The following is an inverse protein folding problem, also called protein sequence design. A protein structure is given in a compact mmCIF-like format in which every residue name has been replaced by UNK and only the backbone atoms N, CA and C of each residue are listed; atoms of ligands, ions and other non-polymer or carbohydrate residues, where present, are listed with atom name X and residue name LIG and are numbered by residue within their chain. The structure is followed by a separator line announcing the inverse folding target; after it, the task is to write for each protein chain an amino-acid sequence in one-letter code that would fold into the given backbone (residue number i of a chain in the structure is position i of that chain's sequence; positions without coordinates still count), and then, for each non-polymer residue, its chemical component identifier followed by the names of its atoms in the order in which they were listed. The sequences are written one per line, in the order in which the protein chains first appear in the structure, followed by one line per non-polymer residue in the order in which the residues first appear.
data_IF_626252589847
#
_entry.id   IF_626252589847
#
_cell.length_a   1.000
_cell.length_b   1.000
_cell.length_c   1.000
_cell.angle_alpha   90.00
_cell.angle_beta   90.00
_cell.angle_gamma   90.00
#
_symmetry.space_group_name_H-M   'P 1'
#
loop_
_entity.id
_entity.type
_entity.pdbx_description
1 polymer ?
#
# COMPACT_ATOMS: atom_id res chain seq x y z
N UNK A 1 -11.21 -9.89 -13.15
CA UNK A 1 -10.24 -10.27 -12.15
C UNK A 1 -10.83 -10.69 -10.75
N UNK A 2 -9.97 -11.78 -10.45
CA UNK A 2 -10.80 -13.14 -9.75
C UNK A 2 -9.21 -13.15 -8.60
N UNK A 3 -8.39 -11.88 -8.23
CA UNK A 3 -7.85 -11.90 -7.00
C UNK A 3 -8.69 -11.37 -5.70
N UNK A 4 -8.87 -11.83 -4.89
CA UNK A 4 -9.50 -11.92 -3.04
C UNK A 4 -7.64 -11.13 -2.52
N UNK A 5 -7.82 -10.29 -1.36
CA UNK A 5 -6.68 -10.03 -0.29
C UNK A 5 -8.30 -9.96 1.17
N UNK A 6 -7.52 -10.67 1.74
CA UNK A 6 -7.99 -11.33 3.47
C UNK A 6 -6.59 -11.49 4.31
N UNK A 7 -6.72 -10.60 5.79
CA UNK A 7 -6.10 -11.36 6.41
C UNK A 7 -6.15 -12.19 7.51
N UNK A 8 -5.50 -12.89 7.64
CA UNK A 8 -6.05 -14.27 8.56
C UNK A 8 -4.36 -15.00 9.21
N UNK A 9 -5.08 -14.53 10.75
CA UNK A 9 -3.91 -14.84 12.02
C UNK A 9 -2.85 -13.49 11.75
N UNK A 10 -3.21 -12.65 11.77
CA UNK A 10 -2.77 -11.42 11.31
C UNK A 10 -1.50 -11.21 9.77
N UNK A 11 -1.92 -12.03 9.22
CA UNK A 11 -0.77 -12.00 7.59
C UNK A 11 -1.73 -11.78 6.89
N UNK A 12 -1.24 -11.13 5.65
CA UNK A 12 -2.26 -11.05 4.58
C UNK A 12 -1.76 -12.43 3.45
N UNK A 13 -3.54 -12.30 3.01
CA UNK A 13 -3.59 -13.70 2.25
C UNK A 13 -4.16 -13.18 1.16
N UNK A 14 -2.96 -13.01 -0.43
CA UNK A 14 -3.80 -12.53 -1.54
C UNK A 14 -3.89 -14.19 -2.40
N UNK A 15 -5.25 -14.37 -2.81
CA UNK A 15 -5.90 -15.94 -3.72
C UNK A 15 -6.20 -15.34 -5.01
N UNK A 16 -6.10 -16.06 -6.08
CA UNK A 16 -6.54 -16.16 -7.37
C UNK A 16 -7.18 -17.61 -7.45
N UNK A 17 -8.13 -17.66 -8.35
CA UNK A 17 -8.83 -18.86 -8.64
C UNK A 17 -8.77 -18.62 -10.27
N UNK A 18 -8.18 -19.54 -10.81
CA UNK A 18 -7.87 -19.81 -12.39
C UNK A 18 -8.58 -20.98 -12.91
N UNK A 19 -9.95 -21.10 -13.62
CA UNK A 19 -10.38 -22.12 -14.41
C UNK A 19 -8.85 -22.43 -15.69
N UNK A 20 -8.78 -23.26 -15.74
CA UNK A 20 -8.26 -24.27 -16.83
C UNK A 20 -8.06 -24.76 -17.39
N UNK A 21 -8.49 -24.75 -18.85
CA UNK A 21 -9.45 -26.01 -19.62
C UNK A 21 -7.78 -27.28 -20.43
N UNK A 22 -7.20 -28.05 -19.21
CA UNK A 22 -6.08 -28.58 -19.78
C UNK A 22 -6.36 -29.75 -17.91
N UNK A 23 -5.68 -30.64 -18.23
CA UNK A 23 -5.72 -31.58 -17.25
C UNK A 23 -4.78 -31.27 -16.24
N UNK A 24 -4.93 -32.01 -14.90
CA UNK A 24 -4.19 -31.48 -14.03
C UNK A 24 -2.95 -32.23 -14.11
N UNK A 25 -2.61 -32.97 -14.92
CA UNK A 25 -1.18 -33.20 -14.76
C UNK A 25 -0.27 -32.63 -15.84
N UNK A 26 -0.83 -31.86 -16.83
CA UNK A 26 -0.35 -30.91 -17.36
C UNK A 26 -0.04 -29.46 -16.62
N UNK A 27 -0.87 -29.24 -15.93
CA UNK A 27 -0.96 -28.15 -15.08
C UNK A 27 0.11 -27.90 -14.34
N UNK A 28 0.23 -29.53 -13.40
CA UNK A 28 1.10 -29.47 -12.78
C UNK A 28 2.30 -29.62 -13.07
N UNK A 29 3.19 -29.72 -14.27
CA UNK A 29 4.06 -29.94 -14.93
C UNK A 29 4.81 -28.28 -15.15
N UNK A 30 3.76 -27.92 -15.76
CA UNK A 30 3.76 -26.10 -15.91
C UNK A 30 4.27 -25.56 -14.72
N UNK A 31 3.81 -26.24 -13.55
CA UNK A 31 3.98 -25.25 -11.95
C UNK A 31 5.05 -25.86 -11.49
N UNK A 32 5.30 -26.76 -11.68
CA UNK A 32 6.61 -27.71 -10.53
C UNK A 32 7.76 -27.70 -11.72
N UNK A 33 7.91 -27.77 -13.09
CA UNK A 33 9.12 -28.15 -13.85
C UNK A 33 9.36 -26.86 -14.40
N UNK A 34 11.12 -26.89 -13.97
CA UNK A 34 12.08 -25.69 -14.41
C UNK A 34 12.10 -24.94 -15.96
N UNK A 35 12.14 -25.92 -16.75
CA UNK A 35 11.60 -25.64 -18.44
C UNK A 35 9.97 -24.66 -18.67
N UNK A 36 8.80 -25.20 -17.85
CA UNK A 36 8.17 -24.76 -18.02
C UNK A 36 7.76 -23.48 -17.14
N UNK A 37 7.95 -23.29 -15.45
CA UNK A 37 7.99 -22.00 -15.12
C UNK A 37 9.08 -20.91 -15.56
N UNK A 38 10.15 -21.23 -16.38
CA UNK A 38 10.49 -20.24 -16.80
C UNK A 38 9.77 -19.22 -18.17
N UNK A 39 8.56 -19.74 -18.44
CA UNK A 39 7.68 -19.08 -18.92
C UNK A 39 6.67 -18.05 -18.25
N UNK A 40 6.95 -18.04 -17.28
CA UNK A 40 5.35 -17.24 -15.81
C UNK A 40 5.73 -17.33 -14.87
N UNK A 41 6.59 -17.48 -14.54
CA UNK A 41 6.72 -17.31 -13.20
C UNK A 41 8.24 -16.57 -13.15
N UNK A 42 8.09 -15.53 -12.29
CA UNK A 42 9.09 -14.73 -11.75
C UNK A 42 10.82 -14.67 -11.43
N UNK A 43 10.82 -16.08 -11.79
CA UNK A 43 12.05 -16.58 -11.21
C UNK A 43 12.43 -18.27 -11.67
N UNK A 44 13.92 -18.38 -11.94
CA UNK A 44 14.20 -19.88 -12.21
C UNK A 44 13.97 -20.31 -10.58
N UNK A 45 13.23 -21.36 -10.36
CA UNK A 45 13.10 -22.68 -8.86
C UNK A 45 13.96 -24.12 -8.99
N UNK A 46 15.21 -24.04 -8.66
CA UNK A 46 15.94 -25.43 -8.31
C UNK A 46 16.08 -25.68 -7.14
N UNK A 47 16.33 -27.33 -7.06
CA UNK A 47 15.82 -27.99 -5.97
C UNK A 47 15.37 -29.18 -6.09
N UNK A 48 15.20 -30.32 -5.23
CA UNK A 48 14.62 -31.40 -4.95
C UNK A 48 13.00 -31.08 -4.85
N UNK A 49 11.85 -31.42 -5.92
CA UNK A 49 10.12 -31.72 -5.44
C UNK A 49 10.25 -32.68 -4.22
N UNK A 50 10.09 -32.20 -2.95
CA UNK A 50 9.94 -33.38 -1.52
C UNK A 50 9.68 -32.35 -0.95
N UNK A 51 9.33 -32.64 0.33
CA UNK A 51 8.70 -31.63 1.12
C UNK A 51 10.07 -31.49 2.16
N UNK A 52 10.20 -30.41 2.85
CA UNK A 52 11.48 -30.51 3.67
C UNK A 52 12.67 -29.77 2.79
N UNK A 53 12.26 -29.82 1.61
CA UNK A 53 13.53 -29.70 0.33
C UNK A 53 14.30 -28.40 0.23
N UNK A 54 15.38 -28.30 0.42
CA UNK A 54 15.63 -26.36 -0.08
C UNK A 54 15.21 -26.21 -1.15
N UNK A 55 15.18 -25.01 -1.84
CA UNK A 55 15.28 -24.99 -3.35
C UNK A 55 16.04 -22.98 -2.89
N UNK A 56 16.46 -23.01 -4.43
CA UNK A 56 16.99 -21.58 -4.33
C UNK A 56 16.28 -20.91 -5.73
N UNK A 57 15.98 -19.72 -5.82
CA UNK A 57 15.38 -18.52 -6.97
C UNK A 57 16.67 -17.71 -7.51
N UNK A 58 16.37 -17.60 -8.81
CA UNK A 58 17.12 -16.58 -9.51
C UNK A 58 16.39 -16.15 -10.37
N UNK A 59 16.11 -14.63 -9.84
CA UNK A 59 15.04 -13.66 -10.69
C UNK A 59 15.22 -13.62 -12.47
N UNK A 60 14.71 -13.82 -13.18
CA UNK A 60 14.95 -14.12 -14.64
C UNK A 60 14.92 -12.58 -15.24
N UNK A 61 14.44 -11.88 -14.79
CA UNK A 61 14.10 -10.11 -14.85
C UNK A 61 15.14 -9.28 -14.75
N UNK A 62 16.30 -9.53 -14.27
CA UNK A 62 17.27 -9.25 -13.41
C UNK A 62 18.57 -9.72 -13.93
N UNK A 63 18.75 -10.02 -14.75
CA UNK A 63 20.34 -10.48 -15.06
C UNK A 63 20.94 -11.67 -14.31
N UNK A 64 20.22 -12.83 -13.82
CA UNK A 64 20.02 -13.63 -12.88
C UNK A 64 20.71 -13.21 -11.26
N UNK A 65 20.18 -12.59 -11.04
CA UNK A 65 20.58 -12.00 -9.54
C UNK A 65 19.95 -13.17 -8.62
N UNK A 66 20.39 -13.26 -7.43
CA UNK A 66 19.96 -14.11 -6.36
C UNK A 66 18.23 -13.85 -6.04
N UNK A 67 17.98 -14.65 -6.76
CA UNK A 67 16.22 -14.68 -5.76
C UNK A 67 15.96 -14.72 -4.18
N UNK A 68 17.02 -15.28 -3.89
CA UNK A 68 16.80 -15.95 -2.35
C UNK A 68 16.88 -17.48 -2.54
N UNK A 69 16.21 -17.88 -1.27
CA UNK A 69 16.33 -18.89 -1.10
C UNK A 69 14.76 -19.51 -0.44
N UNK A 70 14.50 -21.11 -0.16
CA UNK A 70 13.22 -21.28 0.55
C UNK A 70 13.10 -22.57 0.85
N UNK A 71 11.99 -23.09 1.02
CA UNK A 71 11.88 -24.55 1.56
C UNK A 71 10.43 -25.29 0.58
N UNK A 72 10.53 -26.19 0.23
CA UNK A 72 9.09 -27.15 0.13
C UNK A 72 8.58 -27.24 1.01
N UNK A 73 7.35 -26.55 1.13
CA UNK A 73 6.59 -26.95 2.62
C UNK A 73 5.33 -28.19 2.66
N UNK A 74 5.35 -28.46 0.90
CA UNK A 74 4.23 -29.57 1.03
C UNK A 74 4.36 -29.76 -1.00
N UNK A 75 4.34 -31.14 -0.87
CA UNK A 75 4.55 -31.78 -2.18
C UNK A 75 3.44 -32.84 -2.24
N UNK A 76 1.84 -33.27 -3.04
CA UNK A 76 1.46 -33.79 -3.13
C UNK A 76 0.86 -33.80 -4.51
N UNK A 77 1.94 -34.51 -5.70
CA UNK A 77 1.21 -34.36 -6.83
C UNK A 77 -0.01 -35.25 -7.24
N UNK A 78 -0.67 -35.10 -8.08
CA UNK A 78 -0.84 -33.64 -9.19
C UNK A 78 -1.38 -32.28 -8.56
N UNK A 79 -1.63 -32.28 -7.04
CA UNK A 79 -2.56 -31.76 -6.45
C UNK A 79 -2.52 -30.25 -5.77
N UNK A 80 -0.65 -30.81 -5.33
CA UNK A 80 -0.86 -29.45 -4.70
C UNK A 80 1.31 -29.45 -4.18
N UNK A 81 1.24 -28.06 -4.31
CA UNK A 81 2.47 -27.74 -4.62
C UNK A 81 2.70 -26.22 -3.66
N UNK A 82 3.29 -26.66 -2.43
CA UNK A 82 4.04 -25.12 -1.40
C UNK A 82 4.92 -25.39 -1.44
N UNK A 83 5.20 -23.52 -1.23
CA UNK A 83 6.83 -23.19 -0.79
C UNK A 83 7.18 -22.37 -0.22
N UNK A 84 7.65 -22.06 0.23
CA UNK A 84 8.59 -20.72 0.86
C UNK A 84 9.41 -19.75 -0.45
N UNK A 85 9.49 -18.62 0.00
CA UNK A 85 10.25 -17.73 -1.04
C UNK A 85 10.63 -15.99 -0.23
N UNK A 86 11.66 -15.78 -0.15
CA UNK A 86 11.82 -14.47 0.40
C UNK A 86 11.25 -14.76 1.82
N UNK A 87 10.95 -15.56 2.99
CA UNK A 87 9.84 -15.29 3.83
C UNK A 87 8.45 -15.59 4.21
N UNK A 88 7.82 -15.40 2.76
CA UNK A 88 6.94 -15.59 2.21
C UNK A 88 6.29 -16.76 1.73
N UNK A 89 4.92 -17.64 2.14
CA UNK A 89 4.41 -18.83 1.27
C UNK A 89 3.59 -18.66 -0.18
N UNK A 90 4.28 -19.05 -0.96
CA UNK A 90 3.41 -19.72 -2.33
C UNK A 90 2.62 -20.58 -2.40
N UNK A 91 1.46 -21.18 -1.84
CA UNK A 91 0.30 -22.37 -2.34
C UNK A 91 -0.44 -22.11 -3.66
N UNK A 92 -0.48 -23.68 -4.95
CA UNK A 92 -0.58 -23.64 -5.67
C UNK A 92 -1.35 -24.95 -5.28
N UNK A 93 -2.39 -24.96 -5.64
CA UNK A 93 -3.86 -26.08 -5.36
C UNK A 93 -4.43 -26.28 -6.34
N UNK A 94 -4.82 -27.62 -7.18
CA UNK A 94 -4.82 -27.94 -8.33
C UNK A 94 -6.44 -29.23 -7.88
N UNK A 95 -7.40 -28.64 -8.74
CA UNK A 95 -8.66 -29.42 -8.51
C UNK A 95 -9.32 -29.44 -9.75
N UNK A 96 -9.23 -31.01 -10.22
CA UNK A 96 -9.51 -31.63 -11.04
C UNK A 96 -11.42 -31.46 -11.55
N UNK A 97 -11.60 -30.78 -12.54
CA UNK A 97 -12.97 -30.18 -12.94
C UNK A 97 -13.47 -31.12 -14.71
N UNK A 98 -14.66 -31.53 -14.70
CA UNK A 98 -15.15 -31.80 -16.04
C UNK A 98 -14.58 -31.16 -17.31
N UNK A 99 -14.55 -30.54 -17.46
CA UNK A 99 -13.56 -29.64 -18.68
C UNK A 99 -12.08 -29.21 -18.30
N UNK A 100 -11.54 -30.15 -16.93
CA UNK A 100 -9.88 -29.35 -17.06
C UNK A 100 -9.91 -29.03 -15.99
N UNK A 101 -9.16 -28.41 -15.09
CA UNK A 101 -8.83 -27.80 -13.81
C UNK A 101 -8.89 -26.58 -12.97
N UNK A 102 -9.39 -26.50 -11.97
CA UNK A 102 -9.42 -25.27 -10.77
C UNK A 102 -7.60 -25.22 -10.70
N UNK A 103 -6.99 -24.11 -10.91
CA UNK A 103 -6.07 -23.76 -9.98
C UNK A 103 -6.29 -22.49 -9.37
N UNK A 104 -6.09 -23.12 -7.92
CA UNK A 104 -5.65 -22.35 -6.39
C UNK A 104 -4.72 -21.75 -6.11
N UNK A 105 -4.18 -20.27 -6.37
CA UNK A 105 -2.79 -19.88 -6.00
C UNK A 105 -3.36 -18.80 -4.93
N UNK A 106 -2.23 -19.34 -3.35
CA UNK A 106 -2.33 -18.43 -2.87
C UNK A 106 -1.11 -18.06 -1.70
N UNK A 107 -1.16 -16.64 -1.86
CA UNK A 107 0.51 -16.07 -1.42
C UNK A 107 0.35 -15.25 -0.03
N UNK A 108 0.46 -15.87 0.78
CA UNK A 108 0.76 -15.42 2.59
C UNK A 108 2.01 -14.42 2.50
N UNK A 109 1.89 -13.28 2.84
CA UNK A 109 2.84 -12.16 3.48
C UNK A 109 2.53 -10.99 4.70
N UNK A 110 3.50 -10.05 4.49
CA UNK A 110 3.35 -9.27 5.77
C UNK A 110 2.81 -7.87 5.65
N UNK A 111 3.75 -7.43 4.54
CA UNK A 111 3.31 -6.04 3.50
C UNK A 111 1.86 -6.26 3.03
N UNK A 112 1.56 -5.81 4.04
CA UNK A 112 0.29 -5.39 3.48
C UNK A 112 -0.05 -4.06 2.68
N UNK A 113 0.68 -2.49 3.00
CA UNK A 113 0.71 -1.68 1.92
C UNK A 113 1.17 -2.18 0.22
N UNK A 114 2.24 -3.75 0.34
CA UNK A 114 2.74 -4.04 -0.78
C UNK A 114 1.47 -5.26 -1.74
N UNK A 115 0.64 -5.13 -0.92
CA UNK A 115 -0.61 -6.13 -1.62
C UNK A 115 -1.02 -6.05 -3.09
N UNK A 116 -0.90 -4.64 -3.41
CA UNK A 116 -1.15 -4.09 -4.98
C UNK A 116 -0.40 -4.83 -5.79
N UNK A 117 1.41 -4.37 -5.36
CA UNK A 117 2.07 -5.13 -5.77
C UNK A 117 2.49 -6.01 -6.59
N UNK A 118 2.02 -6.66 -5.43
CA UNK A 118 2.13 -8.50 -5.50
C UNK A 118 0.90 -9.16 -6.47
N UNK A 119 -0.61 -8.43 -6.02
CA UNK A 119 -1.53 -9.02 -6.86
C UNK A 119 -0.92 -8.56 -8.50
N UNK A 120 -0.59 -6.98 -8.89
CA UNK A 120 -0.35 -7.23 -10.44
C UNK A 120 0.69 -8.30 -10.82
N UNK A 121 1.46 -8.59 -10.29
CA UNK A 121 2.82 -9.30 -10.56
C UNK A 121 2.01 -10.49 -10.58
N UNK A 122 1.48 -11.36 -9.89
CA UNK A 122 0.80 -12.47 -9.46
C UNK A 122 -0.23 -12.37 -11.46
N UNK A 123 -1.13 -11.42 -11.26
CA UNK A 123 -2.07 -11.17 -12.43
C UNK A 123 -1.40 -11.68 -13.70
N UNK A 124 -0.40 -10.75 -14.00
CA UNK A 124 0.46 -11.33 -15.27
C UNK A 124 1.10 -12.58 -15.34
N UNK A 125 1.62 -12.85 -13.87
CA UNK A 125 2.36 -13.93 -14.08
C UNK A 125 1.18 -15.21 -14.19
N UNK A 126 0.37 -15.25 -13.89
CA UNK A 126 -1.41 -16.04 -14.06
C UNK A 126 -1.72 -16.26 -15.55
N UNK A 127 -1.45 -14.79 -16.30
CA UNK A 127 -1.66 -14.73 -17.48
C UNK A 127 -0.81 -15.16 -18.42
N UNK A 128 0.13 -15.27 -17.87
CA UNK A 128 1.39 -15.55 -18.53
C UNK A 128 1.30 -17.34 -18.84
N UNK A 129 0.94 -18.05 -17.78
CA UNK A 129 1.01 -19.78 -17.09
C UNK A 129 -0.22 -19.87 -18.24
N UNK A 130 -1.40 -19.22 -18.37
CA UNK A 130 -2.29 -19.68 -19.28
C UNK A 130 -2.18 -19.80 -20.98
N UNK A 131 -2.06 -18.69 -21.21
CA UNK A 131 -1.14 -18.25 -22.56
C UNK A 131 -0.11 -19.26 -22.91
N UNK A 132 0.67 -19.84 -21.98
CA UNK A 132 1.73 -20.98 -22.13
C UNK A 132 1.20 -22.22 -22.04
N UNK A 133 -0.08 -23.08 -21.50
CA UNK A 133 -0.63 -23.61 -21.17
C UNK A 133 -1.55 -23.87 -22.77
N UNK A 134 -1.60 -22.79 -23.10
CA UNK A 134 -2.52 -22.80 -24.71
C UNK A 134 -1.59 -22.91 -25.32
N UNK A 135 -0.76 -22.57 -25.38
CA UNK A 135 0.40 -22.34 -26.55
C UNK A 135 0.16 -20.89 -27.30
N UNK A 136 -0.24 -19.82 -26.39
CA UNK A 136 -0.81 -18.77 -27.31
C UNK A 136 0.45 -17.38 -26.95
N UNK A 137 0.58 -16.26 -27.77
CA UNK A 137 1.75 -15.74 -26.95
C UNK A 137 1.24 -14.73 -25.77
N UNK A 138 2.22 -14.24 -24.77
CA UNK A 138 1.96 -13.86 -23.90
C UNK A 138 0.95 -12.56 -23.72
N UNK A 139 0.26 -12.13 -23.00
CA UNK A 139 -0.63 -10.99 -23.42
C UNK A 139 0.11 -9.66 -23.23
N UNK A 140 0.11 -8.70 -23.12
CA UNK A 140 0.49 -7.55 -22.82
C UNK A 140 0.07 -6.54 -21.58
N UNK A 141 0.92 -6.62 -20.64
CA UNK A 141 -0.18 -6.29 -19.85
C UNK A 141 0.89 -4.80 -19.05
N UNK A 142 -0.27 -4.58 -18.55
CA UNK A 142 -0.21 -2.84 -17.88
C UNK A 142 -0.14 -2.98 -16.33
N UNK A 143 1.55 -3.47 -15.67
CA UNK A 143 1.34 -3.88 -14.20
C UNK A 143 1.13 -2.21 -13.49
N UNK A 144 1.52 -1.42 -13.75
CA UNK A 144 0.98 0.27 -13.47
C UNK A 144 -0.55 0.45 -13.34
N UNK A 145 -1.66 -0.08 -14.45
CA UNK A 145 -2.81 0.64 -14.11
C UNK A 145 -3.55 -1.03 -13.25
N UNK A 146 -2.90 -1.84 -13.45
CA UNK A 146 -3.33 -3.32 -12.38
C UNK A 146 -3.28 -3.21 -11.26
N UNK A 147 -1.96 -2.50 -10.50
CA UNK A 147 -1.13 -1.66 -9.43
C UNK A 147 -2.27 -0.52 -9.07
N UNK A 148 -2.57 -0.13 -9.35
CA UNK A 148 -3.83 1.44 -9.34
C UNK A 148 -4.99 0.45 -9.21
N UNK A 149 -5.81 -0.53 -9.85
CA UNK A 149 -7.06 -1.29 -9.60
C UNK A 149 -7.01 -2.02 -8.15
N UNK A 150 -5.80 -2.77 -8.01
CA UNK A 150 -5.55 -3.51 -6.93
C UNK A 150 -5.77 -2.48 -5.51
N UNK A 151 -4.85 -1.49 -5.89
CA UNK A 151 -4.76 -0.55 -4.65
C UNK A 151 -6.37 0.27 -4.18
N UNK A 152 -7.21 0.50 -5.30
CA UNK A 152 -8.58 1.34 -4.89
C UNK A 152 -9.21 -0.23 -4.33
N UNK A 153 -9.48 -1.58 -4.99
CA UNK A 153 -10.04 -2.65 -4.49
C UNK A 153 -9.84 -3.08 -3.36
N UNK A 154 -8.95 -3.03 -2.83
CA UNK A 154 -8.05 -3.08 -1.27
C UNK A 154 -8.01 -2.83 -0.58
N UNK A 155 -8.36 -1.52 -0.69
CA UNK A 155 -8.65 -0.22 -0.03
C UNK A 155 -7.12 -0.25 0.83
N UNK A 156 -6.03 -0.08 -0.32
CA UNK A 156 -4.80 0.31 0.51
C UNK A 156 -4.36 2.01 0.31
N UNK A 157 -4.99 2.75 -0.19
CA UNK A 157 -5.20 3.96 0.21
C UNK A 157 -6.29 4.72 1.44
N UNK A 158 -6.21 3.75 2.49
CA UNK A 158 -7.20 4.23 3.88
C UNK A 158 -6.28 4.76 4.61
N UNK A 159 -6.68 6.45 5.42
CA UNK A 159 -5.78 6.85 6.32
C UNK A 159 -5.88 6.63 7.66
N UNK A 160 -5.69 6.57 8.94
CA UNK A 160 -6.14 6.46 10.20
C UNK A 160 -5.11 7.70 11.03
N UNK A 161 -6.07 7.92 11.61
CA UNK A 161 -6.05 9.10 13.09
C UNK A 161 -6.16 8.11 14.30
N UNK A 162 -5.34 8.68 14.97
CA UNK A 162 -5.29 8.65 16.41
C UNK A 162 -4.91 9.45 17.62
N UNK A 163 -5.40 9.81 18.34
CA UNK A 163 -4.89 10.70 19.83
C UNK A 163 -3.30 10.38 19.94
N UNK A 164 -2.81 11.56 20.15
CA UNK A 164 -1.20 11.43 20.30
C UNK A 164 -1.10 12.70 21.31
N UNK A 165 -0.92 12.40 22.69
CA UNK A 165 -1.44 13.32 23.76
C UNK A 165 -2.00 14.77 23.34
N UNK A 166 -1.38 15.88 23.31
CA UNK A 166 -1.94 17.22 23.13
C UNK A 166 -2.63 17.51 20.72
N UNK A 167 -2.21 16.27 20.39
CA UNK A 167 -2.56 16.12 19.16
C UNK A 167 -3.21 15.19 18.64
N UNK A 168 -3.38 14.95 17.47
CA UNK A 168 -3.92 13.75 16.32
C UNK A 168 -2.88 13.28 15.85
N UNK A 169 -2.53 12.43 15.25
CA UNK A 169 -1.49 11.40 14.93
C UNK A 169 -2.40 10.78 13.48
N UNK A 170 -2.16 11.71 12.22
CA UNK A 170 -2.53 11.31 10.69
C UNK A 170 -1.73 10.52 10.01
N UNK A 171 -2.20 9.54 9.90
CA UNK A 171 -0.88 8.49 9.21
C UNK A 171 -1.70 7.88 7.76
N UNK A 172 -0.68 7.78 6.42
CA UNK A 172 -0.94 7.20 5.61
C UNK A 172 0.15 6.53 4.64
N UNK A 173 0.08 5.07 4.40
CA UNK A 173 1.39 4.39 4.01
C UNK A 173 0.44 3.96 2.64
N UNK A 174 1.03 4.11 1.39
CA UNK A 174 1.22 4.10 0.09
C UNK A 174 2.54 3.52 -0.46
N UNK A 175 2.33 2.03 -1.25
CA UNK A 175 2.92 1.68 -2.33
C UNK A 175 2.70 1.96 -3.65
N UNK A 176 4.00 2.66 -4.11
CA UNK A 176 3.74 3.48 -5.98
C UNK A 176 4.36 2.69 -6.63
N UNK A 177 4.31 2.84 -7.70
CA UNK A 177 5.28 1.79 -9.01
C UNK A 177 6.14 2.40 -9.76
N UNK A 178 6.41 3.98 -9.22
CA UNK A 178 7.80 4.41 -9.52
C UNK A 178 8.70 4.63 -8.33
N UNK A 179 10.62 4.19 -8.62
CA UNK A 179 11.49 4.21 -7.37
C UNK A 179 11.46 5.51 -6.51
N UNK A 180 11.67 5.70 -5.93
CA UNK A 180 12.15 6.91 -5.04
C UNK A 180 12.70 8.18 -5.04
N UNK A 181 13.58 8.41 -6.24
CA UNK A 181 14.09 9.14 -7.12
C UNK A 181 13.13 10.03 -7.39
N UNK A 182 12.03 9.18 -8.14
CA UNK A 182 10.77 10.04 -9.29
C UNK A 182 10.04 10.54 -8.30
N UNK A 183 9.84 9.70 -6.84
CA UNK A 183 8.64 10.59 -6.43
C UNK A 183 8.92 12.22 -5.77
N UNK A 184 10.91 11.82 -5.35
CA UNK A 184 10.97 13.13 -4.56
C UNK A 184 11.03 14.35 -5.22
N UNK A 185 11.00 14.83 -6.29
CA UNK A 185 10.49 15.97 -6.59
C UNK A 185 8.90 16.44 -6.92
N UNK A 186 8.04 15.81 -6.65
CA UNK A 186 6.82 16.00 -5.91
C UNK A 186 6.31 15.73 -4.71
N UNK A 187 7.28 15.73 -3.61
CA UNK A 187 7.04 16.01 -2.45
C UNK A 187 6.72 17.27 -1.97
N UNK A 188 7.46 18.05 -2.70
CA UNK A 188 6.94 19.65 -1.90
C UNK A 188 5.98 20.01 -2.30
N UNK A 189 5.36 19.85 -3.78
CA UNK A 189 4.09 20.14 -3.64
C UNK A 189 2.93 18.95 -3.44
N UNK A 190 2.97 18.29 -2.71
CA UNK A 190 2.03 17.41 -1.92
C UNK A 190 2.19 17.65 -0.43
N UNK A 191 3.19 18.48 -0.06
CA UNK A 191 3.28 19.25 1.47
C UNK A 191 3.02 20.54 1.52
N UNK A 192 2.10 21.03 -0.05
CA UNK A 192 1.46 22.57 -0.04
C UNK A 192 2.51 23.39 0.08
N UNK A 193 3.66 23.01 -0.85
CA UNK A 193 4.64 24.31 -1.57
C UNK A 193 5.21 24.57 -0.12
N UNK A 194 5.40 24.46 0.75
CA UNK A 194 5.63 25.13 2.41
C UNK A 194 7.36 25.10 2.68
N UNK A 195 8.11 25.94 2.99
CA UNK A 195 9.25 25.63 3.71
C UNK A 195 9.62 24.62 4.42
N UNK A 196 10.71 23.76 3.63
CA UNK A 196 11.10 22.57 4.40
C UNK A 196 12.09 22.86 5.24
N UNK A 197 11.85 22.66 6.44
CA UNK A 197 12.59 22.44 7.81
C UNK A 197 13.97 21.09 7.50
N UNK A 198 13.92 20.68 7.03
CA UNK A 198 15.04 19.47 7.50
C UNK A 198 14.90 18.91 6.22
N UNK A 199 15.60 18.17 5.45
CA UNK A 199 15.63 17.01 4.27
C UNK A 199 16.84 16.09 4.93
N UNK A 200 16.65 15.12 4.98
CA UNK A 200 17.06 14.05 4.97
C UNK A 200 17.09 13.66 3.58
N UNK A 201 18.24 12.57 3.12
CA UNK A 201 18.08 12.07 1.74
C UNK A 201 16.61 10.82 1.62
N UNK A 202 16.01 10.77 2.65
CA UNK A 202 14.48 9.87 2.29
C UNK A 202 13.64 10.29 3.14
N UNK A 203 13.76 11.17 3.78
CA UNK A 203 12.58 12.16 4.64
C UNK A 203 12.48 13.63 4.16
N UNK A 204 10.99 13.70 4.10
CA UNK A 204 10.73 15.33 4.46
C UNK A 204 9.64 15.90 5.43
N UNK A 205 10.84 16.58 6.08
CA UNK A 205 9.70 17.25 7.24
C UNK A 205 8.99 18.98 6.98
N UNK A 206 8.13 19.15 7.24
CA UNK A 206 7.53 20.49 6.92
C UNK A 206 6.62 20.71 7.89
N UNK A 207 6.60 22.38 8.78
CA UNK A 207 6.25 22.86 9.68
C UNK A 207 5.40 23.90 8.89
N UNK A 208 3.79 23.70 9.55
CA UNK A 208 3.17 24.70 9.15
C UNK A 208 3.16 26.03 10.37
N UNK A 209 2.58 27.20 9.79
CA UNK A 209 2.41 28.45 10.94
C UNK A 209 1.15 27.69 11.94
N UNK A 210 0.39 26.79 11.81
CA UNK A 210 -0.35 26.41 12.56
C UNK A 210 0.17 25.65 13.77
N UNK A 211 1.35 25.42 13.76
CA UNK A 211 2.16 24.79 14.45
C UNK A 211 1.94 23.43 14.23
N UNK A 212 0.63 22.56 13.57
CA UNK A 212 1.47 21.39 12.69
C UNK A 212 2.53 20.89 11.88
N UNK A 213 2.42 19.48 12.00
CA UNK A 213 4.11 18.95 11.37
C UNK A 213 3.33 18.19 10.23
N UNK A 214 4.65 17.95 9.07
CA UNK A 214 3.93 16.83 8.21
C UNK A 214 5.37 16.21 7.75
N UNK A 215 5.34 14.42 8.10
CA UNK A 215 6.67 14.58 7.77
C UNK A 215 5.88 13.21 6.43
N UNK A 216 7.02 13.18 5.77
CA UNK A 216 6.77 11.78 4.50
C UNK A 216 8.46 11.48 4.37
N UNK A 217 8.37 10.43 4.75
CA UNK A 217 9.22 8.88 4.34
C UNK A 217 9.01 8.26 3.05
N UNK A 218 9.77 8.12 2.07
CA UNK A 218 10.32 7.28 1.16
C UNK A 218 11.08 6.07 1.23
N UNK A 219 11.02 5.00 1.14
CA UNK A 219 11.82 3.63 1.43
C UNK A 219 12.06 2.83 0.45
N UNK A 220 12.62 2.23 -0.05
CA UNK A 220 11.91 1.25 -1.18
C UNK A 220 11.01 0.01 -1.06
N UNK A 221 10.11 -0.44 -1.88
CA UNK A 221 9.09 -1.02 -1.45
C UNK A 221 8.84 -2.13 -3.18
N UNK A 222 8.05 -2.99 -2.83
CA UNK A 222 7.71 -4.44 -4.16
C UNK A 222 7.21 -3.47 -5.46
N UNK A 223 8.40 -3.49 -6.19
CA UNK A 223 8.17 -2.46 -7.58
C UNK A 223 8.12 -0.97 -7.82
N UNK A 224 8.41 -0.64 -6.83
CA UNK A 224 8.74 1.14 -6.65
C UNK A 224 8.91 1.44 -5.26
N UNK A 225 8.60 2.83 -4.91
CA UNK A 225 8.77 3.52 -3.66
C UNK A 225 7.38 2.99 -2.61
N UNK A 226 7.48 2.72 -1.67
CA UNK A 226 6.90 2.62 -0.16
C UNK A 226 6.65 4.54 0.68
N UNK A 227 5.52 5.08 0.32
CA UNK A 227 5.70 6.26 0.71
C UNK A 227 4.40 6.11 2.33
N UNK A 228 5.75 6.83 3.35
CA UNK A 228 4.63 6.69 4.91
C UNK A 228 4.45 8.04 5.13
N UNK A 229 3.02 9.06 5.27
CA UNK A 229 3.10 9.93 5.41
C UNK A 229 2.51 9.92 7.02
N UNK A 230 2.50 11.10 7.63
CA UNK A 230 2.41 11.22 9.11
C UNK A 230 2.62 13.11 9.06
N UNK A 231 1.19 13.15 9.88
CA UNK A 231 0.77 14.43 9.86
C UNK A 231 0.02 14.70 11.15
N UNK A 232 1.11 15.28 12.31
CA UNK A 232 0.86 15.43 13.31
C UNK A 232 0.00 17.17 13.77
N UNK A 233 -1.62 17.15 14.06
CA UNK A 233 -2.42 17.91 13.85
C UNK A 233 -2.61 18.54 15.64
N UNK A 234 -2.09 19.36 16.11
CA UNK A 234 -2.20 20.26 16.80
C UNK A 234 -4.20 20.40 17.71
N UNK A 235 -4.40 20.05 19.00
CA UNK A 235 -5.49 20.12 19.26
C UNK A 235 -6.18 21.29 19.15
N UNK A 236 -5.91 22.16 19.83
CA UNK A 236 -5.46 23.76 20.07
C UNK A 236 -4.61 24.66 18.46
N UNK A 237 -5.31 25.81 18.23
CA UNK A 237 -4.77 26.56 17.87
C UNK A 237 -3.77 27.58 18.36
N UNK A 238 -2.20 27.28 18.27
CA UNK A 238 -1.41 28.53 19.12
C UNK A 238 -2.03 29.88 19.34
N UNK A 239 -1.91 30.10 20.21
CA UNK A 239 -2.21 31.64 20.63
C UNK A 239 -1.88 32.86 19.93
N UNK A 240 -2.99 32.96 18.79
CA UNK A 240 -2.37 34.10 18.29
C UNK A 240 -2.56 36.03 19.17
N UNK A 241 -1.11 36.13 20.35
CA UNK A 241 -0.49 37.14 20.18
C UNK A 241 -0.82 38.02 19.65
N UNK A 242 -2.24 38.49 20.02
CA UNK A 242 -2.70 39.95 18.99
C UNK A 242 -1.91 41.24 19.66
N UNK A 243 -0.98 41.81 18.49
CA UNK A 243 -0.30 42.87 19.21
C UNK A 243 -0.93 43.81 20.46
N UNK A 244 -0.53 44.19 21.35
CA UNK A 244 -1.31 45.15 22.79
C UNK A 244 -1.47 46.51 22.17
N UNK A 245 -2.65 46.56 21.45
CA UNK A 245 -3.18 48.02 21.51
C UNK A 245 -3.13 48.50 22.36
N UNK A 246 -1.87 49.63 23.14
CA UNK A 246 -1.75 50.64 23.95
C UNK A 246 -3.06 51.73 23.38
N UNK A 247 -4.42 51.93 23.67
CA UNK A 247 -5.09 53.12 24.14
C UNK A 247 -4.43 54.22 25.15
N UNK A 248 -4.70 55.32 24.62
CA UNK A 248 -4.22 56.34 25.44
C UNK A 248 -4.63 56.32 26.92
N UNK A 249 -3.99 56.97 27.46
CA UNK A 249 -4.70 56.72 29.41
C UNK A 249 -5.49 57.76 29.41
N UNK A 250 -6.77 57.36 29.90
CA UNK A 250 -7.85 58.32 30.51
C UNK A 250 -7.64 57.49 31.89
N UNK A 251 -8.26 58.56 33.06
CA UNK A 251 -7.98 58.22 34.35
C UNK A 251 -9.40 57.38 34.53
N UNK A 252 -9.10 56.12 35.07
CA UNK A 252 -10.38 54.71 35.61
C UNK A 252 -9.05 53.50 36.09
N UNK A 253 -9.59 53.27 37.17
CA UNK A 253 -8.98 52.19 37.73
C UNK A 253 -8.95 51.32 36.89
N UNK A 254 -7.77 50.54 36.51
CA UNK A 254 -7.81 49.15 35.47
C UNK A 254 -8.73 47.75 36.07
N UNK A 255 -9.61 47.36 35.35
CA UNK A 255 -10.25 46.46 35.66
C UNK A 255 -9.65 45.07 34.84
N UNK A 256 -8.82 44.41 34.87
CA UNK A 256 -8.26 43.43 34.42
C UNK A 256 -9.39 42.28 34.23
N UNK A 257 -10.20 42.13 32.92
CA UNK A 257 -11.04 41.13 32.83
C UNK A 257 -10.13 40.18 32.61
N UNK A 258 -10.21 39.06 33.16
CA UNK A 258 -9.55 37.92 33.14
C UNK A 258 -9.90 36.86 31.70
N UNK A 259 -8.99 36.45 30.67
CA UNK A 259 -9.37 36.00 29.62
C UNK A 259 -10.48 35.14 29.48
N UNK A 260 -11.19 34.91 29.07
CA UNK A 260 -12.22 33.99 29.08
C UNK A 260 -11.74 33.15 27.66
N UNK A 261 -10.99 31.76 28.10
CA UNK A 261 -10.37 30.55 27.64
C UNK A 261 -12.11 29.97 27.70
N UNK A 262 -12.38 30.19 26.34
CA UNK A 262 -13.40 28.92 25.88
C UNK A 262 -12.40 27.95 25.14
N UNK A 263 -12.76 26.75 26.38
CA UNK A 263 -11.85 25.37 25.49
C UNK A 263 -12.30 24.52 24.29
N UNK A 264 -11.25 24.38 23.65
CA UNK A 264 -11.74 23.87 22.19
C UNK A 264 -13.03 22.62 22.57
N UNK A 265 -14.19 23.25 21.85
CA UNK A 265 -15.20 21.92 21.57
C UNK A 265 -14.32 20.76 20.84
N UNK A 266 -15.06 19.75 20.96
CA UNK A 266 -14.24 18.28 20.61
C UNK A 266 -15.11 17.93 19.03
N UNK A 267 -15.86 18.82 18.77
CA UNK A 267 -16.39 18.80 17.46
C UNK A 267 -15.67 19.61 16.31
N UNK A 268 -14.75 20.33 17.17
CA UNK A 268 -13.60 21.53 15.69
C UNK A 268 -12.53 20.63 15.94
N UNK A 269 -11.75 19.30 16.69
CA UNK A 269 -10.82 18.82 16.39
C UNK A 269 -11.64 17.80 15.74
N UNK A 270 -12.29 16.97 15.47
CA UNK A 270 -12.63 16.10 14.58
C UNK A 270 -12.62 16.41 13.40
N UNK A 271 -13.21 17.59 12.89
CA UNK A 271 -13.33 18.24 11.83
C UNK A 271 -12.12 18.51 11.36
N UNK A 272 -11.04 18.96 11.78
CA UNK A 272 -9.61 18.98 11.39
C UNK A 272 -9.47 17.79 11.01
N UNK A 273 -9.53 16.50 11.65
CA UNK A 273 -8.87 15.58 11.31
C UNK A 273 -9.38 14.86 10.69
N UNK A 274 -10.52 15.01 10.16
CA UNK A 274 -11.66 14.35 8.92
C UNK A 274 -10.99 14.90 7.40
N UNK A 275 -10.94 16.27 7.25
CA UNK A 275 -10.78 17.61 6.72
C UNK A 275 -8.82 16.99 6.21
N UNK A 276 -8.01 16.33 6.87
CA UNK A 276 -6.97 16.52 6.88
C UNK A 276 -6.75 15.17 5.97
N UNK A 277 -7.58 14.16 6.77
CA UNK A 277 -7.80 12.76 6.10
C UNK A 277 -7.96 12.71 4.34
N UNK A 278 -9.24 13.54 4.62
CA UNK A 278 -9.51 13.56 3.14
C UNK A 278 -8.58 14.25 1.77
N UNK A 279 -7.93 15.68 2.44
CA UNK A 279 -7.30 16.15 1.99
C UNK A 279 -6.04 15.10 1.47
N UNK A 280 -5.67 14.55 2.44
CA UNK A 280 -4.37 13.60 2.55
C UNK A 280 -4.65 11.94 1.33
N UNK A 281 -5.55 11.54 1.30
CA UNK A 281 -6.12 10.48 0.41
C UNK A 281 -6.11 11.50 -1.00
N UNK A 282 -6.61 12.30 -1.48
CA UNK A 282 -7.03 12.76 -2.65
C UNK A 282 -5.63 13.40 -3.04
N UNK A 283 -4.78 14.11 -2.68
CA UNK A 283 -3.26 14.97 -2.55
C UNK A 283 -2.53 13.49 -2.83
N UNK A 284 -2.68 12.74 -2.15
CA UNK A 284 -1.78 11.04 -2.55
C UNK A 284 -2.22 10.42 -3.64
N UNK A 285 -3.36 10.07 -4.28
CA UNK A 285 -4.43 9.55 -5.00
C UNK A 285 -3.80 10.54 -6.41
N UNK A 286 -3.71 11.95 -6.29
CA UNK A 286 -3.22 12.55 -7.52
C UNK A 286 -2.08 12.78 -7.75
N UNK A 287 -1.13 12.82 -6.83
CA UNK A 287 0.58 12.11 -7.12
C UNK A 287 0.52 10.80 -7.73
N UNK A 288 -0.03 9.48 -7.22
CA UNK A 288 0.22 8.38 -8.28
C UNK A 288 -0.27 8.53 -9.76
N UNK A 289 -1.28 9.07 -9.90
CA UNK A 289 -1.77 9.96 -11.18
C UNK A 289 -0.89 10.52 -12.00
N UNK A 290 -0.20 11.21 -11.09
CA UNK A 290 0.52 11.81 -12.30
C UNK A 290 1.86 11.37 -12.18
N UNK A 291 2.32 10.17 -11.43
CA UNK A 291 3.93 9.79 -11.78
C UNK A 291 3.78 8.79 -12.64
N UNK A 292 2.29 8.15 -12.91
CA UNK A 292 2.18 7.39 -14.21
C UNK A 292 1.33 7.82 -15.71
N UNK A 293 1.83 9.24 -15.76
CA UNK A 293 0.85 9.99 -16.38
C UNK A 293 -0.08 9.98 -16.75
N UNK A 294 -1.02 9.65 -15.66
CA UNK A 294 -2.58 9.76 -16.13
C UNK A 294 -2.85 11.11 -15.29
N UNK A 295 -4.22 11.20 -15.58
CA UNK A 295 -5.05 12.08 -14.63
C UNK A 295 -5.72 11.47 -13.41
N UNK A 296 -5.71 12.23 -12.74
CA UNK A 296 -6.70 11.22 -11.21
C UNK A 296 -8.14 11.33 -11.61
N UNK A 297 -8.48 10.10 -11.76
CA UNK A 297 -9.57 9.83 -11.44
C UNK A 297 -10.94 10.64 -10.80
N UNK A 298 -12.22 10.47 -10.80
CA UNK A 298 -13.40 10.58 -10.05
C UNK A 298 -12.57 11.02 -8.60
N UNK A 299 -13.12 11.90 -7.82
CA UNK A 299 -13.25 11.96 -6.46
C UNK A 299 -13.59 10.65 -5.50
N UNK A 300 -12.99 10.17 -4.88
CA UNK A 300 -13.90 9.01 -4.20
C UNK A 300 -15.00 9.50 -3.22
N UNK A 301 -16.26 8.86 -3.96
CA UNK A 301 -17.59 9.10 -2.92
C UNK A 301 -17.73 9.23 -2.10
N UNK A 302 -18.43 10.05 -0.76
CA UNK A 302 -18.15 9.95 0.85
C UNK A 302 -17.02 10.07 1.34
N UNK A 303 -15.74 10.06 1.07
CA UNK A 303 -14.34 9.92 1.61
C UNK A 303 -14.60 10.78 3.31
N UNK A 304 -15.95 11.61 3.25
CA UNK A 304 -15.89 12.68 5.01
C UNK A 304 -16.31 11.72 5.78
N UNK A 305 -18.10 11.09 5.52
CA UNK A 305 -18.41 9.91 5.97
C UNK A 305 -17.88 9.02 6.44
N UNK A 306 -17.06 8.38 4.99
CA UNK A 306 -16.46 6.66 5.80
C UNK A 306 -15.40 7.85 6.85
N UNK A 307 -14.40 8.67 6.63
CA UNK A 307 -13.57 9.00 7.52
C UNK A 307 -14.36 9.47 8.95
N UNK A 308 -15.41 10.06 9.19
CA UNK A 308 -16.19 10.57 10.12
C UNK A 308 -16.25 9.11 11.39
N UNK A 309 -17.04 8.35 10.49
CA UNK A 309 -17.44 6.83 10.91
C UNK A 309 -16.37 6.22 11.57
N UNK A 310 -14.92 6.49 11.22
CA UNK A 310 -13.90 5.37 11.05
C UNK A 310 -13.31 5.90 12.74
N UNK A 311 -13.26 7.64 12.60
CA UNK A 311 -13.20 8.35 13.62
C UNK A 311 -14.18 8.03 14.79
N UNK A 312 -15.07 8.49 14.62
CA UNK A 312 -16.38 7.84 15.64
C UNK A 312 -16.45 6.56 16.57
N UNK A 313 -16.07 5.16 15.30
CA UNK A 313 -15.85 4.47 16.92
C UNK A 313 -13.74 4.24 17.23
N UNK A 314 -13.48 5.26 16.56
CA UNK A 314 -11.84 5.36 17.65
C UNK A 314 -12.32 6.31 18.48
N UNK A 315 -12.58 7.07 19.15
CA UNK A 315 -13.38 8.17 20.10
C UNK A 315 -13.61 7.03 21.62
N UNK A 316 -13.22 7.48 22.69
CA UNK A 316 -13.76 6.64 23.24
C UNK A 316 -15.24 7.15 23.95
#
# INVERSE_FOLDING_TARGET
MDATLRTDAGRCVLRFTRALAHPPDKVWRAITEPDHLAHWFPATLTGERRPEAPITFTFAFDDGTDGGSGVITDYDPPRLFAFTWQGENLRFDLRPTDDGCLLVFTHRFDDRPGAASFAAGWEGCLAALTAHLDGAPTPDYDWAAAHETYTARFGLLHGTAQPDGDTWLVRFERQLTVPADQVWPHLAALAGGRPVTENAPDTLLTRHDTGDTVQIDLTPGPGGARLLLTHRLLTHRLPTHGLPTHGLPTHGLPTHGLPTHDGPTEDGTEDRVVTALVHWHTAIRALAARLMGTTPGAPDDDLDACYRHTIEATMP
#
